data_IF_509740078807
#
_entry.id   IF_509740078807
#
_cell.length_a   1.000
_cell.length_b   1.000
_cell.length_c   1.000
_cell.angle_alpha   90.00
_cell.angle_beta   90.00
_cell.angle_gamma   90.00
#
_symmetry.space_group_name_H-M   'P 1'
#
loop_
_entity.id
_entity.type
_entity.pdbx_description
1 polymer ?
#
# COMPACT_ATOMS: atom_id res chain seq x y z
N UNK A 1 45.68 -0.33 -36.20
CA UNK A 1 44.58 -0.41 -36.46
C UNK A 1 43.37 -0.89 -35.29
N UNK A 2 43.14 -0.26 -34.79
CA UNK A 2 42.41 -0.81 -33.50
C UNK A 2 41.29 -0.29 -33.77
N UNK A 3 40.30 -1.77 -33.68
CA UNK A 3 38.97 -1.57 -33.38
C UNK A 3 38.02 -1.08 -32.80
N UNK A 4 37.43 0.03 -32.88
CA UNK A 4 36.91 1.09 -32.09
C UNK A 4 35.79 -0.83 -31.59
N UNK A 5 35.76 -1.37 -30.29
CA UNK A 5 34.50 -1.68 -29.78
C UNK A 5 33.36 -0.85 -29.33
N UNK A 6 32.36 -0.65 -30.02
CA UNK A 6 30.92 0.35 -29.94
C UNK A 6 30.44 -0.37 -28.63
N UNK A 7 30.28 0.37 -27.55
CA UNK A 7 29.55 -0.25 -26.50
C UNK A 7 28.22 0.02 -26.95
N UNK A 8 27.44 -0.77 -26.24
CA UNK A 8 25.86 -0.78 -26.56
C UNK A 8 25.10 -0.23 -25.85
N UNK A 9 24.91 1.37 -25.43
CA UNK A 9 24.75 2.31 -24.76
C UNK A 9 22.65 1.57 -24.93
N UNK A 10 22.83 0.56 -24.19
CA UNK A 10 21.32 0.22 -23.74
C UNK A 10 21.16 0.61 -21.98
N UNK A 11 20.32 2.21 -22.13
CA UNK A 11 19.33 2.19 -21.27
C UNK A 11 18.28 1.72 -21.52
N UNK A 12 17.49 1.39 -21.19
CA UNK A 12 15.88 0.72 -21.44
C UNK A 12 15.35 2.40 -21.31
N UNK A 13 14.51 2.34 -23.00
CA UNK A 13 13.82 3.53 -22.46
C UNK A 13 13.05 4.19 -21.14
N UNK A 14 13.00 5.02 -20.75
CA UNK A 14 12.31 5.78 -19.45
C UNK A 14 11.08 5.44 -19.56
N UNK A 15 9.91 4.80 -18.62
CA UNK A 15 9.04 4.33 -18.90
C UNK A 15 8.07 5.82 -19.32
N UNK A 16 7.28 6.01 -20.12
CA UNK A 16 6.20 7.01 -20.26
C UNK A 16 5.19 6.81 -19.50
N UNK A 17 4.90 8.09 -18.51
CA UNK A 17 3.27 8.19 -17.93
C UNK A 17 2.43 7.18 -18.91
N UNK A 18 1.52 6.81 -17.43
CA UNK A 18 -0.02 6.07 -17.94
C UNK A 18 -0.71 7.17 -18.80
N UNK A 19 -1.53 6.52 -19.90
CA UNK A 19 -2.43 8.04 -20.53
C UNK A 19 -3.60 7.87 -19.57
N UNK A 20 -4.86 8.67 -19.79
CA UNK A 20 -5.66 8.36 -19.51
C UNK A 20 -7.07 7.48 -20.10
N UNK A 21 -6.12 6.92 -21.51
CA UNK A 21 -6.87 6.02 -22.22
C UNK A 21 -6.55 4.76 -21.93
N UNK A 22 -5.11 4.58 -21.50
CA UNK A 22 -4.81 3.43 -20.36
C UNK A 22 -5.39 3.06 -19.44
N UNK A 23 -5.50 4.25 -18.78
CA UNK A 23 -6.10 4.09 -17.00
C UNK A 23 -7.20 3.64 -17.66
N UNK A 24 -8.44 4.05 -18.70
CA UNK A 24 -9.28 3.83 -19.05
C UNK A 24 -9.86 2.14 -19.32
N UNK A 25 -8.36 1.30 -20.25
CA UNK A 25 -8.63 0.21 -20.55
C UNK A 25 -8.20 -0.34 -19.45
N UNK A 26 -7.73 0.14 -18.59
CA UNK A 26 -7.09 -0.92 -17.58
C UNK A 26 -7.84 -0.98 -16.36
N UNK A 27 -9.98 -0.41 -16.33
CA UNK A 27 -10.40 0.46 -15.19
C UNK A 27 -11.02 -1.24 -15.08
N UNK A 28 -11.48 -2.07 -15.75
CA UNK A 28 -12.07 -3.40 -15.41
C UNK A 28 -11.28 -4.43 -14.90
N UNK A 29 -9.89 -3.98 -15.16
CA UNK A 29 -9.07 -5.23 -14.41
C UNK A 29 -8.56 -4.58 -13.03
N UNK A 30 -8.74 -3.43 -12.78
CA UNK A 30 -8.63 -2.85 -11.13
C UNK A 30 -9.56 -2.98 -10.43
N UNK A 31 -10.88 -2.75 -10.70
CA UNK A 31 -12.09 -3.33 -10.73
C UNK A 31 -12.42 -5.29 -10.02
N UNK A 32 -11.73 -6.12 -11.05
CA UNK A 32 -11.66 -7.11 -10.69
C UNK A 32 -10.47 -7.86 -9.37
N UNK A 33 -9.82 -6.61 -8.70
CA UNK A 33 -9.52 -6.80 -7.71
C UNK A 33 -10.40 -7.52 -6.79
N UNK A 34 -9.61 -8.87 -6.06
CA UNK A 34 -10.15 -9.38 -4.67
C UNK A 34 -10.56 -8.43 -3.69
N UNK A 35 -11.83 -8.61 -3.47
CA UNK A 35 -13.04 -7.90 -2.03
C UNK A 35 -12.01 -7.96 -0.70
N UNK A 36 -11.82 -9.43 -0.27
CA UNK A 36 -11.57 -9.90 0.34
C UNK A 36 -10.08 -10.69 0.45
N UNK A 37 -9.53 -11.51 1.40
CA UNK A 37 -8.47 -12.14 1.40
C UNK A 37 -7.57 -12.43 0.80
N UNK A 38 -6.62 -10.62 0.18
CA UNK A 38 -6.31 -10.16 -0.92
C UNK A 38 -4.45 -10.10 -0.35
N UNK A 39 -3.57 -10.81 -1.41
CA UNK A 39 -2.00 -10.61 -1.21
C UNK A 39 -1.79 -9.06 -0.98
N UNK A 40 -1.09 -9.46 -0.09
CA UNK A 40 0.29 -7.83 0.26
C UNK A 40 1.50 -8.44 -0.24
N UNK A 41 1.73 -7.68 -1.65
CA UNK A 41 2.90 -7.21 -2.15
C UNK A 41 4.04 -7.04 -1.22
N UNK A 42 3.71 -5.94 -0.48
CA UNK A 42 4.92 -4.79 -0.22
C UNK A 42 4.49 -3.99 1.27
N UNK A 43 5.07 -4.05 1.78
CA UNK A 43 5.40 -3.34 3.62
C UNK A 43 5.73 -2.25 3.52
N UNK A 44 5.68 -0.76 3.33
CA UNK A 44 6.42 0.21 3.67
C UNK A 44 6.42 0.65 5.33
N UNK A 45 8.02 0.66 5.84
CA UNK A 45 7.86 1.44 7.10
C UNK A 45 8.40 2.35 7.13
N UNK A 46 8.38 3.89 7.64
CA UNK A 46 9.07 5.08 7.74
C UNK A 46 8.79 5.46 8.89
N UNK A 47 10.65 5.69 9.45
CA UNK A 47 10.68 6.36 10.28
C UNK A 47 10.55 8.32 10.32
N UNK A 48 10.63 8.82 9.09
CA UNK A 48 10.65 9.71 8.53
C UNK A 48 10.63 10.10 6.99
N UNK A 49 10.86 11.25 6.37
CA UNK A 49 10.82 11.27 5.19
C UNK A 49 12.30 10.93 4.80
N UNK A 50 11.57 10.45 3.20
CA UNK A 50 13.15 10.00 2.55
C UNK A 50 13.30 8.48 3.29
N UNK A 51 13.28 7.98 4.71
CA UNK A 51 13.46 7.05 5.48
C UNK A 51 12.73 5.50 5.57
N UNK A 52 12.73 5.15 4.18
CA UNK A 52 11.63 4.03 3.57
C UNK A 52 12.09 3.05 4.07
N UNK A 53 11.76 1.68 4.49
CA UNK A 53 12.37 0.53 4.76
C UNK A 53 11.02 -0.55 4.11
N UNK A 54 11.41 -2.10 4.10
CA UNK A 54 10.44 -2.90 3.12
C UNK A 54 10.80 -3.81 4.29
N UNK A 55 10.20 -3.96 5.54
CA UNK A 55 10.19 -5.58 6.32
C UNK A 55 8.74 -6.27 6.01
N UNK A 56 9.24 -7.84 6.29
CA UNK A 56 8.13 -8.90 6.12
C UNK A 56 7.03 -8.94 6.84
N UNK A 57 7.16 -8.20 7.68
CA UNK A 57 6.17 -7.90 8.38
C UNK A 57 5.94 -6.60 9.28
N UNK A 58 4.54 -6.47 9.56
CA UNK A 58 4.75 -4.61 10.91
C UNK A 58 3.59 -5.07 11.57
N UNK A 59 3.49 -4.54 12.66
CA UNK A 59 2.66 -4.35 13.92
C UNK A 59 1.83 -3.22 13.20
N UNK A 60 0.24 -3.25 13.54
CA UNK A 60 -0.63 -2.86 13.57
C UNK A 60 -1.31 -2.58 14.83
N UNK A 61 -1.54 -1.09 15.14
CA UNK A 61 -2.33 -1.18 16.47
C UNK A 61 -3.92 -0.03 15.75
N UNK A 62 -4.76 -0.18 16.64
CA UNK A 62 -5.77 0.21 16.49
C UNK A 62 -5.44 2.31 17.30
N UNK A 63 -4.78 2.28 18.51
CA UNK A 63 -4.59 3.01 19.26
C UNK A 63 -3.11 4.27 18.30
N UNK A 64 -2.54 3.61 17.59
CA UNK A 64 -1.05 4.31 17.43
C UNK A 64 -1.11 3.89 15.97
N UNK A 65 -1.84 3.19 15.41
CA UNK A 65 -1.74 2.79 13.71
C UNK A 65 -0.63 1.78 13.71
N UNK A 66 0.67 1.96 13.10
CA UNK A 66 2.27 1.42 13.47
C UNK A 66 2.90 2.17 14.02
N UNK A 67 3.70 1.92 15.20
CA UNK A 67 4.61 2.17 15.83
C UNK A 67 5.44 2.56 15.15
N UNK A 68 5.87 3.81 15.44
CA UNK A 68 7.43 4.64 15.17
C UNK A 68 7.33 5.32 13.59
N UNK A 69 6.51 4.88 12.94
CA UNK A 69 5.33 5.15 11.35
C UNK A 69 5.32 7.05 11.85
N UNK A 70 6.10 6.99 10.69
CA UNK A 70 5.67 8.88 10.36
C UNK A 70 4.61 9.63 10.74
N UNK A 71 3.69 9.32 9.99
CA UNK A 71 2.30 9.72 10.72
C UNK A 71 2.12 10.09 12.28
N UNK A 72 2.54 9.56 13.03
CA UNK A 72 2.70 9.59 14.35
C UNK A 72 3.18 10.89 15.00
N UNK A 73 4.06 11.21 14.37
CA UNK A 73 5.11 12.53 14.77
C UNK A 73 4.58 13.70 13.63
N UNK A 74 4.49 13.05 12.40
CA UNK A 74 4.06 14.48 11.11
C UNK A 74 2.91 14.11 10.19
N UNK A 75 2.18 14.00 10.82
CA UNK A 75 0.50 13.71 10.19
C UNK A 75 0.33 15.18 9.39
N UNK A 76 -0.69 14.79 8.36
CA UNK A 76 -0.66 14.95 7.39
C UNK A 76 -2.40 16.36 7.35
N UNK A 77 -2.89 15.18 8.76
CA UNK A 77 -4.24 15.35 8.68
C UNK A 77 -4.29 15.57 10.43
N UNK A 78 -4.69 16.69 10.93
CA UNK A 78 -4.78 17.06 12.54
C UNK A 78 -6.11 16.93 13.09
N UNK A 79 -6.93 16.17 14.63
CA UNK A 79 -8.01 16.17 15.57
C UNK A 79 -7.58 18.16 15.66
N UNK A 80 -8.62 19.44 16.17
CA UNK A 80 -8.61 20.66 16.50
C UNK A 80 -7.52 20.52 17.96
N UNK A 81 -7.20 19.66 18.38
CA UNK A 81 -6.47 19.36 19.44
C UNK A 81 -5.09 19.09 19.31
N UNK A 82 -4.79 19.24 17.85
CA UNK A 82 -3.13 18.97 17.14
C UNK A 82 -2.86 17.83 17.32
N UNK A 83 -3.61 16.81 17.77
CA UNK A 83 -3.37 15.00 17.82
C UNK A 83 -3.05 14.50 16.16
N UNK A 84 -2.72 13.53 15.80
CA UNK A 84 -2.41 13.28 14.62
C UNK A 84 -4.47 12.53 14.48
N UNK A 85 -4.77 12.45 13.00
CA UNK A 85 -5.86 11.78 13.14
C UNK A 85 -6.05 10.71 12.75
N UNK A 86 -6.60 9.93 13.68
CA UNK A 86 -6.82 8.51 13.75
C UNK A 86 -7.39 7.81 12.41
N UNK A 87 -7.82 8.48 11.43
CA UNK A 87 -8.01 8.32 10.02
C UNK A 87 -7.04 8.11 9.23
N UNK A 88 -6.05 8.50 9.23
CA UNK A 88 -4.72 8.70 8.88
C UNK A 88 -3.93 7.85 8.86
N UNK A 89 -3.74 6.21 9.84
CA UNK A 89 -2.77 5.83 10.59
C UNK A 89 -2.46 4.99 9.67
N UNK A 90 -2.87 4.57 8.76
CA UNK A 90 -2.40 3.41 7.36
C UNK A 90 -2.84 3.85 6.55
N UNK A 91 -2.07 3.51 4.99
CA UNK A 91 -2.63 3.90 3.78
C UNK A 91 -2.29 2.49 3.00
N UNK A 92 -3.32 2.17 1.91
CA UNK A 92 -3.41 0.98 1.32
C UNK A 92 -3.26 1.49 0.01
N UNK A 93 -2.41 0.73 -0.94
CA UNK A 93 -2.23 0.75 -2.48
C UNK A 93 -2.81 0.14 -2.87
N UNK A 94 -3.89 0.08 -4.00
CA UNK A 94 -4.52 -1.04 -4.59
C UNK A 94 -3.16 -1.69 -5.39
N UNK A 95 -2.84 -2.54 -5.43
CA UNK A 95 -1.68 -3.27 -6.36
C UNK A 95 -1.59 -2.85 -8.51
N UNK A 96 -2.91 -3.20 -8.53
CA UNK A 96 -3.13 -3.02 -9.84
C UNK A 96 -3.35 -1.79 -10.35
N UNK A 97 -3.64 -0.70 -9.43
CA UNK A 97 -3.25 0.72 -9.57
C UNK A 97 -1.98 1.31 -9.72
N UNK A 98 -1.12 0.31 -8.37
CA UNK A 98 0.24 0.93 -8.30
C UNK A 98 0.82 0.57 -10.00
N UNK A 99 1.00 -0.80 -10.50
CA UNK A 99 1.00 -1.09 -11.38
C UNK A 99 1.39 -0.27 -12.87
N UNK A 100 -0.23 0.19 -12.85
CA UNK A 100 -0.15 1.50 -13.98
C UNK A 100 0.60 2.57 -13.59
N UNK A 101 0.88 3.38 -12.88
CA UNK A 101 1.57 4.48 -12.36
C UNK A 101 2.39 4.22 -11.92
N UNK A 102 3.25 3.30 -11.15
CA UNK A 102 4.89 2.91 -10.92
C UNK A 102 4.90 2.31 -11.78
N UNK A 103 5.77 2.64 -13.13
CA UNK A 103 5.95 1.91 -14.13
C UNK A 103 7.67 1.47 -14.07
N UNK A 104 8.53 2.62 -13.99
CA UNK A 104 9.60 2.72 -13.38
C UNK A 104 10.14 2.33 -11.79
N UNK A 105 9.93 1.38 -11.25
CA UNK A 105 10.55 0.60 -10.31
C UNK A 105 11.92 0.88 -9.82
N UNK A 106 12.89 1.15 -10.99
CA UNK A 106 14.26 1.12 -10.34
C UNK A 106 14.56 2.60 -10.34
N UNK A 107 14.31 3.54 -11.16
CA UNK A 107 14.48 5.06 -11.38
C UNK A 107 13.52 5.89 -10.00
N UNK A 108 12.02 5.25 -9.66
CA UNK A 108 11.37 6.19 -9.30
C UNK A 108 11.34 5.53 -7.90
N UNK A 109 11.29 6.26 -6.64
CA UNK A 109 10.85 5.51 -5.29
C UNK A 109 9.83 5.28 -5.09
N UNK A 110 9.60 4.42 -4.14
CA UNK A 110 8.29 3.72 -3.95
C UNK A 110 7.50 4.65 -3.30
N UNK A 111 6.42 4.91 -3.32
CA UNK A 111 5.27 6.42 -3.52
C UNK A 111 5.11 6.61 -1.81
N UNK A 112 4.95 5.32 -0.92
CA UNK A 112 5.25 5.67 0.22
C UNK A 112 3.62 4.74 1.40
N UNK A 113 3.18 4.33 0.37
CA UNK A 113 1.89 3.62 0.50
C UNK A 113 2.38 2.65 1.59
N UNK A 114 1.65 2.35 2.95
CA UNK A 114 2.14 1.66 4.37
C UNK A 114 1.91 -0.50 3.28
N UNK A 115 1.09 -0.62 2.73
CA UNK A 115 0.56 -1.67 2.24
C UNK A 115 0.40 -1.48 0.54
N UNK A 116 1.08 -2.35 0.07
CA UNK A 116 0.76 -2.40 -1.57
C UNK A 116 0.11 -4.01 -1.47
N UNK A 117 -1.31 -4.15 -1.82
CA UNK A 117 -2.02 -5.34 -2.05
C UNK A 117 -2.99 -5.46 -2.84
N UNK A 118 -3.14 -6.49 -3.83
CA UNK A 118 -4.55 -6.96 -4.86
C UNK A 118 -5.75 -6.97 -4.31
N UNK A 119 -5.92 -5.47 -3.46
CA UNK A 119 -7.71 -5.37 -2.93
C UNK A 119 -8.34 -4.70 -3.55
N UNK A 120 -9.40 -4.98 -3.90
CA UNK A 120 -10.81 -3.59 -4.44
C UNK A 120 -10.47 -3.17 -3.58
N UNK A 121 -10.45 -1.15 -3.65
CA UNK A 121 -11.18 -0.11 -2.72
C UNK A 121 -11.84 0.52 -3.13
N UNK A 122 -12.97 0.33 -4.25
CA UNK A 122 -13.97 0.84 -4.95
C UNK A 122 -14.75 1.01 -3.42
N UNK A 123 -15.76 2.31 -3.70
CA UNK A 123 -16.86 2.42 -3.00
C UNK A 123 -17.71 1.51 -2.11
N UNK A 124 -17.92 0.93 -3.23
CA UNK A 124 -19.65 -0.32 -2.90
C UNK A 124 -18.96 -1.22 -2.09
N UNK A 125 -17.70 -1.78 -1.90
CA UNK A 125 -16.61 -2.49 -1.06
C UNK A 125 -16.17 -1.72 0.19
N UNK A 126 -15.89 -0.74 -0.09
CA UNK A 126 -15.40 0.33 0.93
C UNK A 126 -16.16 1.28 1.56
N UNK A 127 -17.33 0.76 2.18
CA UNK A 127 -18.38 1.22 2.77
C UNK A 127 -18.24 0.52 4.28
N UNK A 128 -17.60 1.39 5.26
CA UNK A 128 -17.24 1.31 6.95
C UNK A 128 -18.56 0.19 7.27
N UNK A 129 -19.44 -0.13 6.44
CA UNK A 129 -21.02 -0.94 7.19
C UNK A 129 -21.32 -2.24 6.92
N UNK A 130 -20.61 -2.91 6.16
CA UNK A 130 -21.05 -4.58 5.24
C UNK A 130 -20.01 -5.52 5.76
N UNK A 131 -20.71 -5.83 6.97
CA UNK A 131 -19.58 -6.92 7.63
C UNK A 131 -19.93 -8.36 6.70
N UNK A 132 -20.80 -8.36 5.75
CA UNK A 132 -20.99 -9.71 5.56
C UNK A 132 -20.33 -11.06 4.54
N UNK A 133 -19.42 -10.10 3.87
CA UNK A 133 -18.24 -11.25 3.31
C UNK A 133 -17.02 -11.20 3.73
N UNK A 134 -16.55 -10.77 4.57
CA UNK A 134 -14.98 -11.28 5.13
C UNK A 134 -14.93 -12.19 5.71
N UNK A 135 -13.35 -12.66 5.87
CA UNK A 135 -12.86 -13.88 6.52
C UNK A 135 -12.99 -13.00 8.11
N UNK A 136 -13.52 -13.75 9.02
CA UNK A 136 -13.46 -13.96 10.74
C UNK A 136 -11.86 -12.74 11.04
N UNK A 137 -10.97 -13.02 10.57
CA UNK A 137 -9.44 -12.05 10.87
C UNK A 137 -9.91 -10.95 10.03
N UNK A 138 -10.41 -10.77 8.99
CA UNK A 138 -10.56 -9.11 8.67
C UNK A 138 -11.53 -8.42 9.08
N UNK A 139 -12.88 -9.23 9.62
CA UNK A 139 -13.87 -8.41 10.22
C UNK A 139 -13.40 -8.34 11.62
N UNK A 140 -12.33 -8.65 12.09
CA UNK A 140 -11.82 -8.71 13.30
C UNK A 140 -10.50 -7.57 13.22
N UNK A 141 -10.13 -7.09 11.81
CA UNK A 141 -9.41 -5.97 11.76
C UNK A 141 -10.04 -4.82 11.85
N UNK A 142 -11.02 -4.54 10.89
CA UNK A 142 -11.76 -3.18 10.79
C UNK A 142 -13.18 -3.10 11.94
N UNK A 143 -13.03 -3.79 12.28
CA UNK A 143 -14.68 -4.10 13.37
C UNK A 143 -13.51 -3.38 15.00
N UNK A 144 -12.38 -2.79 14.72
CA UNK A 144 -12.03 -1.84 15.62
C UNK A 144 -11.99 -0.93 15.38
N UNK A 145 -12.25 -0.04 14.44
CA UNK A 145 -12.49 1.33 14.23
C UNK A 145 -13.72 1.91 14.59
N UNK A 146 -14.91 1.13 14.94
CA UNK A 146 -16.22 1.62 15.76
C UNK A 146 -16.77 0.60 16.66
N UNK A 147 -16.98 0.63 18.03
CA UNK A 147 -17.51 -0.20 19.16
C UNK A 147 -16.59 -1.37 19.97
N UNK A 148 -16.20 -1.07 21.38
CA UNK A 148 -16.05 -1.69 22.28
C UNK A 148 -16.27 -3.37 22.34
N UNK A 149 -14.71 -3.98 22.06
CA UNK A 149 -13.98 -4.46 23.49
C UNK A 149 -12.76 -5.61 23.23
N UNK A 150 -11.78 -5.43 23.94
CA UNK A 150 -10.34 -5.38 24.36
C UNK A 150 -9.52 -6.82 23.43
N UNK A 151 -8.37 -6.80 23.25
CA UNK A 151 -7.25 -7.39 23.07
C UNK A 151 -7.02 -8.02 21.95
N UNK A 152 -5.76 -7.36 21.48
CA UNK A 152 -4.96 -7.86 19.87
C UNK A 152 -4.11 -7.14 19.28
N UNK A 153 -3.06 -7.19 19.87
CA UNK A 153 -1.53 -6.96 18.74
C UNK A 153 -2.22 -8.21 17.64
N UNK A 154 -1.74 -7.35 16.09
CA UNK A 154 -1.55 -8.02 15.17
C UNK A 154 -0.77 -7.55 14.15
N UNK A 155 -0.04 -8.41 13.92
CA UNK A 155 1.26 -8.55 12.55
C UNK A 155 0.67 -8.99 11.30
N UNK A 156 1.07 -7.85 10.56
CA UNK A 156 0.89 -7.75 9.33
C UNK A 156 1.52 -8.32 8.52
N UNK A 157 1.52 -9.34 7.69
CA UNK A 157 2.50 -10.23 7.15
C UNK A 157 2.35 -10.27 5.46
N UNK A 158 3.58 -9.79 4.57
CA UNK A 158 3.33 -9.93 3.34
C UNK A 158 3.63 -11.52 2.83
N UNK A 159 2.76 -11.69 1.75
CA UNK A 159 3.42 -13.07 1.27
C UNK A 159 4.59 -13.23 0.56
N UNK A 160 5.13 -14.64 1.12
CA UNK A 160 6.35 -14.70 0.62
C UNK A 160 6.12 -14.37 -0.46
N UNK A 161 7.49 -13.51 -1.29
CA UNK A 161 7.33 -13.90 -2.66
C UNK A 161 7.74 -15.26 -3.14
N UNK A 162 7.19 -15.95 -4.32
CA UNK A 162 7.44 -16.94 -5.31
C UNK A 162 8.88 -16.49 -5.29
N UNK A 163 9.71 -17.87 -4.80
CA UNK A 163 11.22 -17.40 -4.43
C UNK A 163 12.06 -17.13 -5.81
N UNK A 164 13.50 -17.00 -5.56
CA UNK A 164 14.35 -16.47 -6.88
C UNK A 164 14.20 -17.79 -7.94
#
# INVERSE_FOLDING_TARGET
>A
MRRSMSVPSGADPVPHPVTAEELAAALPHVLAAPKTDAPIFSLCWRAGFNRRSFPDRLLLTRRCGIPGERWLKQPWLRLPDGRPDPRIQVSILPARVSDLVWRDRQGTPHPGDTIVADLDTSEPVFRPFNCGGWSTELRQFWGLFGGRCDAGMRGINKLASPGA
#
